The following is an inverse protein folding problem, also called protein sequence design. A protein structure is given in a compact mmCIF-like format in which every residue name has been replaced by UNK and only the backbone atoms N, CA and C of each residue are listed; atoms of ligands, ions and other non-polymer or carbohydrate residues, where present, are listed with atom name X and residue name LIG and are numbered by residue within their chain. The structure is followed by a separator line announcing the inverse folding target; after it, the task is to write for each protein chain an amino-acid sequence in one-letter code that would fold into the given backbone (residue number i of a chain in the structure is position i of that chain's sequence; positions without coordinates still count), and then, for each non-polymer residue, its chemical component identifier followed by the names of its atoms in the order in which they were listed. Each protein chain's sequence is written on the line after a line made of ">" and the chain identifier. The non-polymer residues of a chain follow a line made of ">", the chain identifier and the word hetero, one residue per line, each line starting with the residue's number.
data_IF_847237474917
#
_entry.id   IF_847237474917
#
_cell.length_a   1.000
_cell.length_b   1.000
_cell.length_c   1.000
_cell.angle_alpha   90.00
_cell.angle_beta   90.00
_cell.angle_gamma   90.00
#
_symmetry.space_group_name_H-M   'P 1'
#
loop_
_entity.id
_entity.type
_entity.pdbx_description
1 polymer ?
#
# COMPACT_ATOMS: atom_id res chain seq x y z
N UNK A 1 30.77 -16.38 -11.95
CA UNK A 1 30.67 -15.12 -13.21
C UNK A 1 32.27 -14.87 -12.68
N UNK A 2 32.97 -14.42 -11.86
CA UNK A 2 34.62 -14.13 -12.32
C UNK A 2 35.73 -14.65 -13.40
N UNK A 3 35.31 -16.27 -13.18
CA UNK A 3 36.18 -17.00 -14.01
C UNK A 3 35.56 -16.55 -15.32
N UNK A 4 34.42 -16.29 -15.62
CA UNK A 4 33.89 -16.28 -17.23
C UNK A 4 34.30 -14.42 -18.01
N UNK A 5 33.74 -13.46 -16.73
CA UNK A 5 33.54 -12.71 -17.43
C UNK A 5 35.10 -11.87 -18.31
N UNK A 6 36.39 -12.19 -17.59
CA UNK A 6 37.40 -11.96 -17.73
C UNK A 6 37.65 -12.62 -19.62
N UNK A 7 37.05 -14.02 -19.60
CA UNK A 7 37.12 -14.69 -20.75
C UNK A 7 36.49 -14.79 -22.20
N UNK A 8 35.32 -13.32 -22.27
CA UNK A 8 34.73 -13.20 -22.91
C UNK A 8 34.71 -11.66 -23.63
N UNK A 9 34.01 -11.47 -24.89
CA UNK A 9 34.19 -9.83 -24.90
C UNK A 9 32.14 -9.20 -24.80
N UNK A 10 31.63 -10.51 -24.31
CA UNK A 10 30.05 -9.99 -23.98
C UNK A 10 30.08 -9.56 -23.02
N UNK A 11 29.04 -8.54 -22.20
CA UNK A 11 28.56 -7.77 -21.25
C UNK A 11 28.34 -9.17 -20.38
N UNK A 12 28.37 -9.21 -19.36
CA UNK A 12 28.13 -9.80 -18.36
C UNK A 12 27.13 -10.04 -16.98
N UNK A 13 25.98 -10.38 -17.14
CA UNK A 13 25.40 -10.18 -15.45
C UNK A 13 25.32 -10.87 -15.03
N UNK A 14 25.41 -10.91 -13.99
CA UNK A 14 25.35 -11.50 -12.88
C UNK A 14 24.13 -11.53 -11.67
N UNK A 15 22.90 -12.67 -11.84
CA UNK A 15 21.90 -12.60 -10.99
C UNK A 15 22.36 -14.37 -10.41
N UNK A 16 22.98 -13.99 -8.61
CA UNK A 16 23.21 -15.08 -7.77
C UNK A 16 24.70 -16.23 -8.27
N UNK A 17 25.25 -15.72 -9.18
CA UNK A 17 26.42 -16.30 -9.48
C UNK A 17 27.81 -15.98 -9.16
N UNK A 18 27.69 -14.52 -7.86
CA UNK A 18 28.51 -14.05 -7.02
C UNK A 18 29.34 -12.98 -8.37
N UNK A 19 30.65 -12.36 -7.34
CA UNK A 19 30.65 -11.06 -7.74
C UNK A 19 31.58 -11.44 -9.10
N UNK A 20 31.75 -10.28 -10.00
CA UNK A 20 32.88 -10.62 -11.34
C UNK A 20 32.14 -10.43 -12.23
N UNK A 21 29.97 -10.16 -12.58
CA UNK A 21 30.45 -9.69 -13.58
C UNK A 21 30.16 -8.34 -13.46
N UNK A 22 29.77 -7.51 -15.19
CA UNK A 22 30.03 -6.58 -15.38
C UNK A 22 28.53 -5.57 -14.50
N UNK A 23 28.06 -6.26 -14.44
CA UNK A 23 26.49 -5.95 -14.21
C UNK A 23 25.71 -6.70 -12.95
N UNK A 24 24.92 -6.05 -11.71
CA UNK A 24 24.80 -6.76 -10.57
C UNK A 24 23.51 -6.66 -11.20
N UNK A 25 22.51 -7.70 -11.31
CA UNK A 25 21.14 -7.62 -11.63
C UNK A 25 20.36 -8.53 -10.07
N UNK A 26 19.46 -7.55 -9.33
CA UNK A 26 17.96 -8.06 -8.66
C UNK A 26 17.09 -7.90 -9.10
N UNK A 27 15.43 -7.85 -8.63
CA UNK A 27 14.49 -7.59 -8.91
C UNK A 27 14.02 -6.60 -7.89
N UNK A 28 13.47 -5.47 -8.39
CA UNK A 28 13.22 -4.28 -7.61
C UNK A 28 12.16 -4.45 -6.50
N UNK A 29 11.49 -5.75 -6.15
CA UNK A 29 10.97 -5.85 -5.02
C UNK A 29 11.34 -6.61 -4.26
N UNK A 30 12.61 -7.37 -4.77
CA UNK A 30 13.69 -7.67 -3.50
C UNK A 30 14.73 -6.54 -2.86
N UNK A 31 14.95 -5.90 -3.94
CA UNK A 31 16.12 -4.94 -3.69
C UNK A 31 15.10 -3.49 -2.62
N UNK A 32 13.88 -3.62 -2.74
CA UNK A 32 12.88 -2.51 -2.16
C UNK A 32 12.91 -3.72 -0.36
N UNK A 33 12.72 -4.87 -0.55
CA UNK A 33 12.24 -5.73 0.50
C UNK A 33 10.78 -5.83 0.72
N UNK A 34 10.13 -6.08 -0.36
CA UNK A 34 8.35 -6.45 -0.56
C UNK A 34 8.07 -7.68 -0.43
N UNK A 35 9.14 -8.85 -0.70
CA UNK A 35 8.53 -10.00 -0.22
C UNK A 35 9.98 -10.89 0.11
N UNK A 36 9.17 -12.35 0.55
CA UNK A 36 10.69 -13.21 1.24
C UNK A 36 11.58 -13.30 0.06
N UNK A 37 13.00 -13.09 0.32
CA UNK A 37 13.90 -13.00 -0.30
C UNK A 37 14.20 -14.30 -0.56
N UNK A 38 15.23 -14.74 -1.95
CA UNK A 38 15.27 -15.46 -2.51
C UNK A 38 16.78 -16.16 -1.77
N UNK A 39 17.70 -16.73 -2.05
CA UNK A 39 19.00 -17.06 -1.29
C UNK A 39 20.15 -16.15 -2.17
N UNK A 40 19.52 -15.28 -3.35
CA UNK A 40 20.51 -15.08 -4.04
C UNK A 40 20.61 -13.72 -3.78
N UNK A 41 19.75 -12.62 -2.93
CA UNK A 41 18.88 -11.87 -3.03
C UNK A 41 19.26 -11.34 -1.26
N UNK A 42 19.52 -10.03 -1.31
CA UNK A 42 19.44 -8.96 -0.13
C UNK A 42 18.22 -8.05 -0.11
N UNK A 43 17.17 -7.27 0.64
CA UNK A 43 16.82 -6.44 0.63
C UNK A 43 17.56 -5.11 1.18
N UNK A 44 17.70 -4.18 0.55
CA UNK A 44 18.22 -2.33 0.88
C UNK A 44 17.16 -1.45 1.51
N UNK A 45 16.01 -1.87 1.43
CA UNK A 45 14.85 -1.71 2.02
C UNK A 45 14.11 -2.39 2.81
N UNK A 46 12.58 -1.94 3.16
CA UNK A 46 11.87 -2.97 4.09
C UNK A 46 10.43 -2.38 3.58
N UNK A 47 9.93 -2.04 2.80
CA UNK A 47 8.48 -1.73 2.29
C UNK A 47 7.85 -2.80 2.71
N UNK A 48 7.89 -3.84 3.06
CA UNK A 48 7.04 -5.10 4.03
C UNK A 48 6.53 -4.67 5.33
N UNK A 49 7.44 -3.91 5.93
CA UNK A 49 6.78 -3.58 7.03
C UNK A 49 6.25 -2.20 6.85
N UNK A 50 6.30 -1.32 6.02
CA UNK A 50 5.69 -0.15 5.80
C UNK A 50 4.31 -0.70 4.96
N UNK A 51 3.89 -1.38 4.18
CA UNK A 51 2.90 -2.31 3.76
C UNK A 51 1.96 -2.68 4.81
N UNK A 52 2.42 -3.77 5.83
CA UNK A 52 1.90 -4.22 7.24
C UNK A 52 1.72 -2.87 8.14
N UNK A 53 2.38 -1.53 8.01
CA UNK A 53 1.90 -0.42 8.75
C UNK A 53 0.68 0.28 8.50
N UNK A 54 0.23 0.46 7.09
CA UNK A 54 -0.74 0.57 6.33
C UNK A 54 -1.85 0.18 6.57
N UNK A 55 -1.89 -1.30 6.43
CA UNK A 55 -2.89 -2.16 6.40
C UNK A 55 -3.64 -2.10 8.08
N UNK A 56 -2.36 -2.05 8.99
CA UNK A 56 -2.86 -1.22 10.55
C UNK A 56 -3.77 -0.44 10.63
N UNK A 57 -3.17 1.00 9.70
CA UNK A 57 -3.61 2.23 10.49
C UNK A 57 -5.14 1.66 9.41
N UNK A 58 -4.81 1.29 8.05
CA UNK A 58 -6.54 1.16 7.43
C UNK A 58 -7.65 0.22 8.21
N UNK A 59 -7.28 -0.65 9.07
CA UNK A 59 -8.26 -1.14 9.59
C UNK A 59 -8.20 -0.73 11.27
N UNK A 60 -7.32 0.04 11.70
CA UNK A 60 -8.39 1.02 12.76
C UNK A 60 -8.86 2.14 12.26
N UNK A 61 -8.63 2.56 11.05
CA UNK A 61 -9.60 3.48 10.80
C UNK A 61 -10.78 2.98 10.76
N UNK A 62 -10.92 2.15 9.76
CA UNK A 62 -12.63 1.28 9.35
C UNK A 62 -13.15 1.14 11.03
N UNK A 63 -12.37 0.42 11.58
CA UNK A 63 -12.92 0.17 13.22
C UNK A 63 -13.76 1.11 13.94
N UNK A 64 -13.04 2.60 13.72
CA UNK A 64 -13.53 3.59 14.64
C UNK A 64 -14.08 4.15 13.82
N UNK A 65 -14.71 4.17 12.16
CA UNK A 65 -15.63 4.43 11.87
C UNK A 65 -16.94 3.99 11.88
N UNK A 66 -16.99 2.83 12.16
CA UNK A 66 -18.02 1.56 12.57
C UNK A 66 -18.19 1.99 13.71
N UNK A 67 -17.26 2.27 14.79
CA UNK A 67 -17.68 2.70 16.09
C UNK A 67 -18.41 4.04 15.90
N UNK A 68 -18.16 4.63 15.95
CA UNK A 68 -18.60 6.18 15.59
C UNK A 68 -20.11 6.14 15.03
N UNK A 69 -19.76 5.11 13.99
CA UNK A 69 -21.54 5.35 13.35
C UNK A 69 -22.58 4.60 14.21
N UNK A 70 -22.24 3.51 14.96
CA UNK A 70 -22.77 2.59 16.11
C UNK A 70 -23.40 3.52 17.25
N UNK A 71 -22.39 4.24 17.86
CA UNK A 71 -22.76 5.38 18.98
C UNK A 71 -23.25 6.49 18.42
N UNK A 72 -23.33 7.04 17.42
CA UNK A 72 -24.06 8.27 16.73
C UNK A 72 -23.17 9.16 16.77
N UNK A 73 -21.97 8.89 16.89
CA UNK A 73 -21.19 10.39 17.17
C UNK A 73 -20.51 10.64 16.01
N UNK A 74 -21.02 9.74 14.69
CA UNK A 74 -21.11 9.80 13.15
C UNK A 74 -22.08 10.03 12.44
N UNK A 75 -22.37 10.48 11.81
CA UNK A 75 -21.91 12.19 11.23
C UNK A 75 -22.55 13.31 12.33
N UNK A 76 -21.93 13.67 12.67
CA UNK A 76 -21.96 15.23 13.66
C UNK A 76 -21.90 16.31 12.97
N UNK A 77 -22.22 17.52 13.60
CA UNK A 77 -23.32 18.40 13.03
C UNK A 77 -22.65 19.44 11.94
N UNK A 78 -20.46 19.27 11.92
CA UNK A 78 -19.66 19.42 10.66
C UNK A 78 -19.82 19.05 9.39
N UNK A 79 -20.50 17.64 9.71
CA UNK A 79 -20.78 16.59 8.65
C UNK A 79 -22.34 16.30 8.39
N UNK A 80 -23.14 17.05 8.53
CA UNK A 80 -24.54 17.51 7.98
C UNK A 80 -24.96 18.12 7.18
N UNK A 81 -25.28 17.92 5.87
CA UNK A 81 -25.55 18.40 4.70
C UNK A 81 -26.94 19.25 5.06
N UNK A 82 -27.25 20.11 4.83
CA UNK A 82 -28.68 21.31 5.54
C UNK A 82 -29.29 21.21 4.19
N UNK A 83 -30.80 21.10 4.25
CA UNK A 83 -31.53 21.45 3.84
C UNK A 83 -32.43 22.64 3.85
N UNK A 84 -32.87 23.31 2.89
CA UNK A 84 -33.81 24.06 2.98
C UNK A 84 -35.23 24.09 3.96
N UNK A 85 -35.98 24.71 4.86
CA UNK A 85 -36.68 24.36 5.62
C UNK A 85 -37.96 24.04 5.08
N UNK A 86 -38.37 25.18 4.07
CA UNK A 86 -39.58 24.91 2.78
C UNK A 86 -38.65 23.87 1.69
N UNK A 87 -38.00 23.01 1.49
CA UNK A 87 -37.69 21.85 0.41
C UNK A 87 -38.25 20.92 1.67
N UNK A 88 -37.62 20.79 3.23
CA UNK A 88 -37.72 19.45 3.75
C UNK A 88 -39.59 19.53 4.22
N UNK A 89 -40.17 20.63 4.47
CA UNK A 89 -41.66 20.68 4.56
C UNK A 89 -42.36 20.00 3.13
N UNK A 90 -42.03 21.03 1.70
CA UNK A 90 -42.49 20.45 1.12
C UNK A 90 -42.33 18.61 0.62
N UNK A 91 -41.20 18.04 0.65
CA UNK A 91 -40.60 16.75 0.90
C UNK A 91 -41.63 15.54 1.51
N UNK A 92 -41.56 16.14 3.11
CA UNK A 92 -42.54 15.29 3.74
C UNK A 92 -44.02 15.81 3.56
N UNK A 93 -44.19 16.53 3.11
CA UNK A 93 -45.94 16.70 2.46
C UNK A 93 -46.10 15.66 1.34
N UNK A 94 -45.29 15.53 0.49
CA UNK A 94 -45.43 15.03 -0.33
C UNK A 94 -45.21 12.89 -0.32
N UNK A 95 -44.39 12.80 1.05
CA UNK A 95 -44.45 11.31 1.45
C UNK A 95 -45.77 10.83 2.45
N UNK A 96 -46.51 11.79 3.02
CA UNK A 96 -47.80 11.77 3.66
C UNK A 96 -49.06 11.67 2.96
N UNK A 97 -49.18 11.95 1.38
CA UNK A 97 -49.68 11.34 0.28
C UNK A 97 -50.00 10.07 -0.14
#
# INVERSE_FOLDING_TARGET
>A
MAAISPRTGLVTVSLGSGPGGDVMYLFQNDICGENTLPRHSRAFGDLAALADRMARERRAALTAFRDASLDGSFPGPAENARIPAEELEAFLAALDR
#
